data_IF_761988432633
#
_entry.id   IF_761988432633
#
_cell.length_a   1.000
_cell.length_b   1.000
_cell.length_c   1.000
_cell.angle_alpha   90.00
_cell.angle_beta   90.00
_cell.angle_gamma   90.00
#
_symmetry.space_group_name_H-M   'P 1'
#
loop_
_entity.id
_entity.type
_entity.pdbx_description
1 polymer ?
#
# COMPACT_ATOMS: atom_id res chain seq x y z
N UNK A 1 -42.37 -8.42 -22.49
CA UNK A 1 -42.77 -6.96 -23.02
C UNK A 1 -43.42 -7.49 -24.66
N UNK A 2 -44.36 -7.06 -24.65
CA UNK A 2 -45.06 -7.54 -26.01
C UNK A 2 -45.00 -5.68 -27.04
N UNK A 3 -44.72 -5.97 -28.27
CA UNK A 3 -44.61 -4.84 -29.23
C UNK A 3 -45.73 -5.36 -29.96
N UNK A 4 -46.68 -4.47 -30.52
CA UNK A 4 -47.94 -4.89 -31.13
C UNK A 4 -47.80 -3.85 -32.31
N UNK A 5 -48.32 -4.45 -33.59
CA UNK A 5 -47.71 -3.85 -35.06
C UNK A 5 -49.20 -4.18 -35.52
N UNK A 6 -49.39 -3.33 -36.68
CA UNK A 6 -50.07 -3.30 -37.79
C UNK A 6 -49.26 -3.87 -38.94
N UNK A 7 -50.25 -4.30 -40.20
CA UNK A 7 -49.51 -5.02 -41.17
C UNK A 7 -48.70 -3.95 -41.71
N UNK A 8 -49.04 -2.38 -42.17
CA UNK A 8 -48.54 -1.29 -42.54
C UNK A 8 -46.97 -1.38 -41.44
N UNK A 9 -47.90 -1.08 -40.39
CA UNK A 9 -45.88 -1.13 -39.56
C UNK A 9 -44.96 -2.13 -39.62
N UNK A 10 -45.55 -3.28 -39.75
CA UNK A 10 -45.03 -4.44 -40.18
C UNK A 10 -43.72 -4.70 -40.87
N UNK A 11 -44.63 -3.58 -42.46
CA UNK A 11 -44.02 -3.53 -43.81
C UNK A 11 -42.82 -2.51 -43.73
N UNK A 12 -42.27 -1.42 -42.76
CA UNK A 12 -41.43 -0.06 -42.53
C UNK A 12 -40.35 -0.54 -42.22
N UNK A 13 -39.62 -1.16 -42.68
CA UNK A 13 -37.81 -1.17 -41.87
C UNK A 13 -37.68 0.01 -41.18
N UNK A 14 -37.82 1.01 -41.57
CA UNK A 14 -37.52 2.39 -40.27
C UNK A 14 -38.37 2.25 -39.20
N UNK A 15 -39.41 1.65 -38.60
CA UNK A 15 -39.83 1.83 -37.56
C UNK A 15 -39.77 0.82 -36.93
N UNK A 16 -39.36 -0.51 -37.44
CA UNK A 16 -38.56 -1.97 -36.70
C UNK A 16 -37.61 -1.21 -36.09
N UNK A 17 -36.41 -0.78 -37.47
CA UNK A 17 -35.10 -0.56 -36.83
C UNK A 17 -35.05 0.35 -35.37
N UNK A 18 -35.80 1.27 -35.62
CA UNK A 18 -35.88 2.48 -34.68
C UNK A 18 -37.00 2.08 -33.31
N UNK A 19 -37.70 1.19 -32.95
CA UNK A 19 -38.39 1.07 -31.95
C UNK A 19 -37.17 -0.19 -31.51
N UNK A 20 -36.22 -1.11 -31.79
CA UNK A 20 -35.90 -1.88 -31.57
C UNK A 20 -34.54 -0.99 -30.59
N UNK A 21 -34.28 -0.20 -31.12
CA UNK A 21 -32.96 0.68 -31.14
C UNK A 21 -33.53 1.65 -29.42
N UNK A 22 -34.73 1.90 -29.33
CA UNK A 22 -35.35 2.67 -28.28
C UNK A 22 -35.70 1.72 -27.16
N UNK A 23 -36.02 0.66 -27.71
CA UNK A 23 -36.33 -0.46 -26.46
C UNK A 23 -34.81 -1.50 -26.22
N UNK A 24 -33.77 -1.22 -26.73
CA UNK A 24 -32.69 -1.67 -26.60
C UNK A 24 -31.84 -0.55 -25.56
N UNK A 25 -32.08 0.48 -25.90
CA UNK A 25 -31.49 1.73 -25.02
C UNK A 25 -32.16 1.94 -23.90
N UNK A 26 -33.14 1.45 -23.41
CA UNK A 26 -33.99 1.37 -22.09
C UNK A 26 -33.80 -0.02 -21.55
N UNK A 27 -33.81 -1.11 -22.27
CA UNK A 27 -33.10 -2.20 -21.64
C UNK A 27 -31.67 -1.97 -20.86
N UNK A 28 -30.79 -1.26 -21.81
CA UNK A 28 -29.61 -0.86 -20.83
C UNK A 28 -29.47 0.27 -19.96
N UNK A 29 -30.80 1.28 -20.30
CA UNK A 29 -30.47 2.27 -19.25
C UNK A 29 -31.67 1.47 -17.59
N UNK A 30 -32.06 0.68 -17.91
CA UNK A 30 -32.63 -0.32 -16.31
C UNK A 30 -31.58 -1.63 -16.28
N UNK A 31 -30.70 -1.50 -17.08
CA UNK A 31 -30.16 -2.79 -16.38
C UNK A 31 -30.12 -4.25 -16.58
N UNK A 32 -31.49 -4.38 -17.21
CA UNK A 32 -31.98 -5.72 -17.47
C UNK A 32 -32.72 -6.14 -18.91
N UNK A 33 -32.34 -7.18 -18.76
CA UNK A 33 -33.17 -8.29 -19.83
C UNK A 33 -34.35 -8.10 -20.12
N UNK A 34 -34.47 -7.98 -21.30
CA UNK A 34 -36.34 -7.37 -21.62
C UNK A 34 -36.93 -8.28 -22.90
N UNK A 35 -37.41 -9.95 -22.48
CA UNK A 35 -37.87 -10.23 -23.11
C UNK A 35 -38.99 -9.44 -24.25
N UNK A 36 -38.59 -9.89 -25.37
CA UNK A 36 -39.78 -9.17 -26.43
C UNK A 36 -40.38 -10.06 -27.09
N UNK A 37 -41.68 -10.05 -27.27
CA UNK A 37 -42.64 -10.85 -27.80
C UNK A 37 -43.43 -10.00 -29.16
N UNK A 38 -42.95 -10.08 -30.14
CA UNK A 38 -43.45 -9.41 -31.22
C UNK A 38 -45.11 -9.60 -31.47
N UNK A 39 -45.66 -8.82 -31.83
CA UNK A 39 -47.36 -8.95 -32.11
C UNK A 39 -47.28 -8.39 -33.54
N UNK A 40 -48.19 -9.27 -34.81
CA UNK A 40 -48.82 -8.50 -35.74
C UNK A 40 -50.42 -8.85 -35.14
N UNK A 41 -50.98 -7.94 -35.38
CA UNK A 41 -52.48 -7.83 -35.51
C UNK A 41 -52.66 -7.33 -37.02
N UNK A 42 -53.00 -8.42 -37.87
CA UNK A 42 -53.59 -8.67 -38.85
C UNK A 42 -55.13 -8.06 -39.18
N UNK A 43 -55.08 -7.71 -40.37
CA UNK A 43 -56.36 -6.96 -41.23
C UNK A 43 -57.67 -7.94 -41.84
N UNK A 44 -58.98 -8.24 -41.34
CA UNK A 44 -59.55 -8.93 -42.24
C UNK A 44 -60.56 -7.92 -43.24
N UNK A 45 -61.05 -8.43 -44.68
CA UNK A 45 -61.84 -7.75 -45.37
C UNK A 45 -63.34 -7.58 -44.47
N UNK A 46 -63.33 -8.75 -43.91
CA UNK A 46 -64.86 -9.19 -43.61
C UNK A 46 -64.75 -9.68 -41.76
N UNK A 47 -65.40 -8.94 -41.53
CA UNK A 47 -65.75 -9.05 -39.73
C UNK A 47 -65.69 -11.26 -39.43
N UNK A 48 -65.20 -11.80 -38.95
CA UNK A 48 -64.84 -12.89 -38.14
C UNK A 48 -65.63 -13.31 -37.31
N UNK A 49 -66.75 -13.02 -36.85
CA UNK A 49 -67.67 -13.29 -35.64
C UNK A 49 -67.35 -14.72 -34.96
N UNK A 50 -67.59 -14.64 -33.79
CA UNK A 50 -67.21 -16.18 -33.00
C UNK A 50 -66.03 -17.05 -33.48
N UNK A 51 -65.24 -16.58 -34.16
CA UNK A 51 -64.06 -17.54 -34.60
C UNK A 51 -63.31 -18.17 -33.23
N UNK A 52 -63.46 -19.28 -33.55
CA UNK A 52 -61.99 -19.77 -31.82
C UNK A 52 -61.00 -18.60 -31.83
N UNK A 53 -60.80 -18.10 -30.87
CA UNK A 53 -59.16 -17.25 -30.26
C UNK A 53 -58.23 -18.39 -30.51
N UNK A 54 -57.38 -18.18 -30.40
CA UNK A 54 -56.11 -19.05 -29.96
C UNK A 54 -55.41 -19.05 -30.90
N UNK A 55 -53.81 -18.91 -29.99
CA UNK A 55 -52.70 -18.55 -29.97
C UNK A 55 -51.86 -19.12 -31.56
N UNK A 56 -51.69 -18.07 -32.33
CA UNK A 56 -51.05 -18.29 -33.63
C UNK A 56 -49.72 -17.53 -34.05
N UNK A 57 -48.97 -18.38 -33.56
CA UNK A 57 -47.12 -17.75 -33.77
C UNK A 57 -46.30 -18.96 -33.29
N UNK A 58 -45.19 -18.43 -33.31
CA UNK A 58 -44.07 -19.36 -32.40
C UNK A 58 -43.39 -18.72 -31.62
N UNK A 59 -42.76 -19.40 -30.91
CA UNK A 59 -42.33 -19.36 -29.78
C UNK A 59 -40.17 -19.60 -30.12
N UNK A 60 -39.58 -18.57 -29.69
CA UNK A 60 -38.65 -18.09 -29.96
C UNK A 60 -37.57 -18.61 -29.08
N UNK A 61 -36.27 -19.71 -29.60
CA UNK A 61 -35.26 -20.25 -28.03
C UNK A 61 -34.28 -18.80 -28.13
N UNK A 62 -33.80 -19.50 -26.95
CA UNK A 62 -32.52 -18.44 -26.37
C UNK A 62 -31.95 -17.27 -26.91
N UNK A 63 -31.34 -17.79 -28.08
CA UNK A 63 -30.29 -17.36 -29.29
C UNK A 63 -31.02 -17.49 -30.58
N UNK A 64 -32.05 -16.59 -30.54
CA UNK A 64 -32.68 -16.38 -31.92
C UNK A 64 -31.66 -16.14 -32.77
N UNK A 65 -31.36 -16.89 -33.85
CA UNK A 65 -30.60 -16.50 -35.67
C UNK A 65 -31.58 -16.06 -36.15
N UNK A 66 -31.01 -15.01 -37.25
CA UNK A 66 -32.65 -15.52 -38.40
C UNK A 66 -32.53 -16.64 -39.02
N UNK A 67 -31.53 -17.56 -39.02
CA UNK A 67 -32.00 -19.15 -39.57
C UNK A 67 -33.86 -19.80 -38.67
N UNK A 68 -33.00 -19.55 -37.36
CA UNK A 68 -33.99 -19.89 -36.23
C UNK A 68 -35.72 -19.52 -36.66
N UNK A 69 -35.73 -18.02 -37.18
CA UNK A 69 -36.81 -17.92 -37.40
C UNK A 69 -37.34 -17.98 -38.65
N UNK A 70 -36.78 -18.65 -39.95
CA UNK A 70 -37.25 -18.82 -40.57
C UNK A 70 -37.68 -20.65 -40.91
N UNK A 71 -36.64 -20.91 -39.94
CA UNK A 71 -37.18 -22.15 -39.92
C UNK A 71 -38.45 -22.75 -39.29
N UNK A 72 -38.56 -21.55 -37.97
CA UNK A 72 -39.80 -21.51 -36.86
C UNK A 72 -41.30 -21.53 -37.77
N UNK A 73 -40.63 -20.56 -38.20
CA UNK A 73 -42.23 -19.59 -40.06
C UNK A 73 -42.50 -20.76 -40.55
N UNK A 74 -41.45 -21.54 -41.43
CA UNK A 74 -41.85 -22.53 -42.37
C UNK A 74 -42.61 -23.38 -41.30
N UNK A 75 -42.23 -24.36 -40.18
CA UNK A 75 -43.08 -25.44 -39.01
C UNK A 75 -44.27 -25.04 -39.03
N UNK A 76 -44.45 -23.48 -39.04
CA UNK A 76 -46.02 -22.70 -38.69
C UNK A 76 -46.71 -22.97 -39.77
N UNK A 77 -46.63 -23.54 -41.28
CA UNK A 77 -47.52 -23.17 -42.47
C UNK A 77 -48.70 -24.25 -42.36
N UNK A 78 -47.79 -25.44 -42.37
CA UNK A 78 -48.85 -26.83 -42.11
C UNK A 78 -49.48 -26.90 -41.43
N UNK A 79 -49.19 -26.18 -39.67
CA UNK A 79 -50.37 -26.11 -39.20
C UNK A 79 -51.20 -25.37 -39.22
N UNK A 80 -51.20 -24.33 -39.61
CA UNK A 80 -51.95 -22.92 -39.82
C UNK A 80 -53.32 -23.58 -41.59
N UNK A 81 -52.37 -24.10 -42.07
CA UNK A 81 -53.24 -24.78 -43.21
C UNK A 81 -54.38 -25.89 -43.13
N UNK A 82 -53.72 -26.82 -41.86
CA UNK A 82 -54.94 -27.90 -41.04
C UNK A 82 -55.61 -26.96 -40.51
N UNK A 83 -55.76 -26.09 -39.56
CA UNK A 83 -56.50 -25.93 -38.76
C UNK A 83 -57.48 -24.69 -39.59
N UNK A 84 -57.07 -23.98 -40.53
CA UNK A 84 -57.29 -22.78 -41.27
C UNK A 84 -58.68 -23.61 -42.22
N UNK A 85 -58.18 -25.03 -43.02
CA UNK A 85 -59.10 -25.70 -43.99
C UNK A 85 -60.30 -25.91 -42.70
N UNK A 86 -60.16 -26.43 -41.52
CA UNK A 86 -61.09 -26.70 -40.41
C UNK A 86 -61.80 -25.68 -39.78
N UNK A 87 -61.53 -24.49 -39.56
CA UNK A 87 -62.47 -23.58 -39.90
C UNK A 87 -62.98 -22.83 -40.99
N UNK A 88 -62.58 -22.85 -41.96
CA UNK A 88 -63.01 -22.61 -43.24
C UNK A 88 -64.49 -23.90 -43.39
N UNK A 89 -64.11 -24.69 -43.17
CA UNK A 89 -65.63 -26.11 -43.46
C UNK A 89 -66.41 -25.87 -42.53
N UNK A 90 -66.29 -24.65 -41.29
CA UNK A 90 -67.25 -24.53 -40.38
C UNK A 90 -67.68 -23.11 -40.58
N UNK A 91 -67.49 -22.31 -41.29
CA UNK A 91 -67.67 -21.14 -42.08
C UNK A 91 -66.79 -20.58 -42.73
N UNK A 92 -67.07 -20.15 -43.94
CA UNK A 92 -66.31 -19.84 -44.82
C UNK A 92 -65.30 -18.48 -44.47
N UNK A 93 -66.69 -17.75 -44.19
CA UNK A 93 -65.64 -16.58 -43.51
C UNK A 93 -64.56 -16.62 -42.59
N UNK A 94 -64.03 -17.54 -42.01
CA UNK A 94 -62.89 -18.01 -40.92
C UNK A 94 -61.92 -18.59 -41.75
N UNK A 95 -61.50 -17.13 -42.57
CA UNK A 95 -60.09 -17.62 -43.87
C UNK A 95 -59.21 -17.13 -43.18
N UNK A 96 -58.88 -16.67 -41.55
CA UNK A 96 -57.60 -15.91 -41.08
C UNK A 96 -56.47 -16.87 -41.30
N UNK A 97 -56.31 -18.01 -41.13
CA UNK A 97 -55.15 -19.06 -40.39
C UNK A 97 -55.15 -19.44 -42.28
N UNK A 98 -55.72 -19.43 -43.32
CA UNK A 98 -55.35 -20.02 -44.75
C UNK A 98 -54.78 -18.60 -45.15
N UNK A 99 -55.27 -17.22 -45.01
CA UNK A 99 -54.70 -16.33 -45.73
C UNK A 99 -53.69 -15.91 -44.70
N UNK A 100 -52.99 -15.92 -44.03
CA UNK A 100 -52.12 -15.98 -42.63
C UNK A 100 -51.01 -16.90 -43.41
N UNK A 101 -51.32 -18.34 -43.37
CA UNK A 101 -50.35 -19.50 -44.24
C UNK A 101 -49.54 -19.01 -45.38
N UNK A 102 -50.68 -18.46 -47.08
CA UNK A 102 -50.23 -17.95 -47.37
C UNK A 102 -49.19 -16.88 -47.78
N UNK A 103 -49.68 -15.59 -46.81
CA UNK A 103 -48.84 -14.55 -46.81
C UNK A 103 -47.87 -14.62 -46.23
N UNK A 104 -46.96 -15.75 -45.07
CA UNK A 104 -45.87 -16.03 -44.49
C UNK A 104 -45.47 -16.68 -45.83
N UNK A 105 -45.97 -18.00 -46.70
CA UNK A 105 -45.37 -17.88 -47.71
C UNK A 105 -44.76 -17.53 -48.81
N UNK A 106 -45.81 -16.27 -49.13
CA UNK A 106 -45.03 -15.76 -50.33
C UNK A 106 -44.08 -14.54 -50.14
N UNK A 107 -44.13 -14.04 -48.99
CA UNK A 107 -42.95 -12.95 -48.96
C UNK A 107 -42.81 -12.65 -46.81
N UNK A 108 -44.05 -13.25 -46.44
CA UNK A 108 -43.86 -12.54 -44.90
C UNK A 108 -42.54 -13.67 -44.25
N UNK A 109 -41.76 -14.75 -44.52
CA UNK A 109 -41.11 -14.99 -43.78
C UNK A 109 -39.63 -13.80 -43.91
N UNK A 110 -39.10 -14.11 -45.42
CA UNK A 110 -38.16 -13.37 -45.72
C UNK A 110 -38.66 -11.86 -45.45
N UNK A 111 -39.46 -11.29 -45.13
CA UNK A 111 -39.96 -9.66 -44.41
C UNK A 111 -39.38 -10.19 -42.74
N UNK A 112 -40.64 -11.13 -42.38
CA UNK A 112 -39.81 -11.28 -40.75
C UNK A 112 -38.56 -11.03 -40.38
N UNK A 113 -37.73 -12.40 -41.10
CA UNK A 113 -36.62 -12.48 -41.26
C UNK A 113 -35.46 -10.58 -41.11
N UNK A 114 -35.80 -9.99 -42.14
CA UNK A 114 -34.88 -8.53 -42.33
C UNK A 114 -35.80 -7.72 -41.47
N UNK A 115 -36.99 -7.64 -41.19
CA UNK A 115 -37.18 -6.88 -40.01
C UNK A 115 -36.52 -7.29 -38.41
N UNK A 116 -36.31 -8.45 -38.36
CA UNK A 116 -36.01 -8.71 -36.99
C UNK A 116 -34.37 -8.98 -37.15
N UNK A 117 -33.67 -8.79 -38.10
CA UNK A 117 -32.41 -8.55 -38.04
C UNK A 117 -31.46 -7.72 -37.15
N UNK A 118 -31.99 -6.81 -37.32
CA UNK A 118 -31.07 -5.46 -36.19
C UNK A 118 -31.29 -5.93 -34.49
N UNK A 119 -31.95 -7.09 -34.24
CA UNK A 119 -32.39 -7.75 -32.70
C UNK A 119 -31.53 -8.89 -32.80
N UNK A 120 -30.69 -9.60 -33.56
CA UNK A 120 -29.77 -10.19 -33.25
C UNK A 120 -28.44 -9.90 -33.07
N UNK A 121 -27.79 -8.67 -33.41
CA UNK A 121 -26.60 -7.80 -33.03
C UNK A 121 -26.94 -7.06 -32.17
N UNK A 122 -26.03 -5.94 -31.94
CA UNK A 122 -25.75 -5.22 -30.61
C UNK A 122 -26.60 -5.43 -29.52
N UNK A 123 -27.50 -5.70 -29.72
CA UNK A 123 -29.19 -5.80 -28.73
C UNK A 123 -29.64 -6.85 -28.33
N UNK A 124 -29.13 -8.03 -29.02
CA UNK A 124 -29.18 -9.55 -28.79
C UNK A 124 -29.70 -9.70 -27.06
N UNK A 125 -28.63 -9.40 -26.03
CA UNK A 125 -27.90 -9.84 -25.10
C UNK A 125 -29.11 -8.75 -24.21
N UNK A 126 -29.64 -7.44 -24.61
CA UNK A 126 -30.62 -6.76 -24.11
C UNK A 126 -31.81 -6.96 -23.64
N UNK A 127 -32.11 -7.33 -25.27
CA UNK A 127 -34.01 -7.69 -25.79
C UNK A 127 -33.82 -8.91 -26.50
N UNK A 128 -33.48 -9.99 -25.63
CA UNK A 128 -33.76 -11.24 -26.52
C UNK A 128 -35.17 -11.46 -27.14
N UNK A 129 -35.74 -11.94 -28.38
CA UNK A 129 -36.49 -11.59 -29.19
C UNK A 129 -36.90 -13.47 -28.66
N UNK A 130 -38.05 -13.09 -27.81
CA UNK A 130 -38.97 -14.60 -27.47
C UNK A 130 -40.13 -15.03 -28.13
N UNK A 131 -40.90 -14.71 -29.23
CA UNK A 131 -41.71 -15.10 -30.04
C UNK A 131 -41.95 -14.24 -30.81
N UNK A 132 -43.17 -14.41 -31.85
CA UNK A 132 -43.71 -13.95 -32.93
C UNK A 132 -45.06 -14.50 -33.16
N UNK A 133 -46.40 -13.58 -32.72
CA UNK A 133 -47.37 -13.68 -32.81
C UNK A 133 -48.25 -13.65 -33.86
N UNK A 134 -48.85 -13.13 -34.04
CA UNK A 134 -50.34 -12.82 -35.02
C UNK A 134 -51.96 -13.07 -34.36
N UNK A 135 -52.72 -12.64 -34.59
CA UNK A 135 -53.94 -12.40 -34.52
C UNK A 135 -55.15 -11.52 -35.21
N UNK A 136 -56.35 -11.32 -35.35
CA UNK A 136 -56.84 -10.65 -35.84
C UNK A 136 -57.30 -9.66 -34.98
N UNK A 137 -57.90 -8.76 -35.17
CA UNK A 137 -58.08 -7.42 -33.74
C UNK A 137 -59.11 -8.15 -32.68
N UNK A 138 -58.92 -8.01 -31.89
CA UNK A 138 -59.46 -8.79 -30.54
C UNK A 138 -60.80 -7.91 -30.06
N UNK A 139 -61.72 -8.22 -30.13
CA UNK A 139 -62.75 -7.62 -29.50
C UNK A 139 -62.66 -7.01 -28.28
N UNK A 140 -62.57 -5.25 -28.46
CA UNK A 140 -62.61 -4.56 -26.85
C UNK A 140 -63.66 -5.45 -26.07
N UNK A 141 -63.32 -6.20 -24.85
CA UNK A 141 -63.68 -6.44 -24.15
C UNK A 141 -65.18 -5.86 -23.46
N UNK A 142 -66.22 -5.51 -23.03
CA UNK A 142 -66.90 -4.95 -21.68
C UNK A 142 -66.00 -4.52 -20.82
N UNK A 143 -66.11 -3.62 -20.46
CA UNK A 143 -65.22 -2.94 -19.29
C UNK A 143 -65.32 -3.81 -18.41
N UNK A 144 -64.38 -4.59 -17.85
CA UNK A 144 -64.79 -5.35 -16.88
C UNK A 144 -65.09 -4.28 -15.39
N UNK A 145 -65.82 -4.66 -14.43
CA UNK A 145 -65.38 -3.91 -13.29
C UNK A 145 -64.81 -4.85 -12.51
N UNK A 146 -63.89 -4.67 -11.54
CA UNK A 146 -63.73 -5.30 -10.71
C UNK A 146 -61.89 -6.10 -11.62
N UNK A 147 -60.53 -6.28 -11.48
CA UNK A 147 -59.50 -6.21 -11.19
C UNK A 147 -59.00 -7.92 -11.87
N UNK A 148 -60.18 -8.45 -12.83
CA UNK A 148 -59.95 -9.67 -13.58
C UNK A 148 -59.60 -9.19 -14.70
N UNK A 149 -58.53 -9.58 -15.47
CA UNK A 149 -58.10 -9.87 -17.19
C UNK A 149 -58.71 -11.38 -17.68
N UNK A 150 -60.38 -11.59 -18.17
CA UNK A 150 -60.43 -12.71 -18.20
C UNK A 150 -59.27 -13.28 -19.78
N UNK A 151 -58.82 -13.92 -19.64
CA UNK A 151 -57.45 -14.70 -20.45
C UNK A 151 -58.04 -15.00 -21.98
N UNK A 152 -57.93 -14.12 -22.93
CA UNK A 152 -58.44 -14.45 -24.45
C UNK A 152 -57.60 -15.62 -24.27
N UNK A 153 -57.92 -16.57 -25.06
CA UNK A 153 -56.82 -17.84 -25.61
C UNK A 153 -55.36 -17.38 -26.25
N UNK A 154 -55.79 -16.35 -27.20
CA UNK A 154 -54.76 -15.70 -28.01
C UNK A 154 -53.51 -15.70 -27.01
N UNK A 155 -53.61 -15.39 -26.31
CA UNK A 155 -52.20 -15.04 -25.25
C UNK A 155 -51.67 -16.01 -24.67
N UNK A 156 -52.24 -17.18 -24.66
CA UNK A 156 -51.52 -18.59 -24.31
C UNK A 156 -50.00 -18.15 -24.27
N UNK A 157 -49.85 -18.31 -25.85
CA UNK A 157 -48.14 -18.41 -26.22
C UNK A 157 -47.34 -17.53 -25.59
N UNK A 158 -47.88 -16.09 -25.39
CA UNK A 158 -47.20 -15.20 -24.54
C UNK A 158 -46.92 -15.57 -23.05
N UNK A 159 -48.19 -16.00 -22.42
CA UNK A 159 -47.98 -16.22 -20.90
C UNK A 159 -47.27 -17.58 -20.59
N UNK A 160 -47.57 -18.62 -21.61
CA UNK A 160 -46.81 -20.15 -20.99
C UNK A 160 -45.23 -20.19 -21.48
N UNK A 161 -44.62 -19.04 -21.55
CA UNK A 161 -43.30 -18.46 -21.59
C UNK A 161 -42.42 -17.68 -20.63
N UNK A 162 -43.71 -17.27 -19.63
CA UNK A 162 -43.03 -16.66 -18.32
C UNK A 162 -42.19 -16.95 -17.64
N UNK A 163 -42.21 -18.32 -17.06
CA UNK A 163 -41.01 -19.11 -16.67
C UNK A 163 -39.55 -18.54 -16.72
N UNK A 164 -39.09 -17.71 -18.12
CA UNK A 164 -37.75 -17.87 -18.14
C UNK A 164 -37.89 -16.16 -17.24
N UNK A 165 -37.21 -16.33 -16.15
CA UNK A 165 -36.90 -15.15 -15.54
C UNK A 165 -35.73 -14.15 -16.39
N UNK A 166 -36.07 -12.57 -16.20
CA UNK A 166 -35.44 -11.14 -16.75
C UNK A 166 -33.58 -11.98 -15.61
N UNK A 167 -32.25 -11.36 -16.68
CA UNK A 167 -31.50 -11.55 -16.11
C UNK A 167 -31.28 -10.31 -16.38
N UNK A 168 -30.16 -9.30 -14.75
CA UNK A 168 -29.64 -8.47 -14.84
C UNK A 168 -28.53 -8.49 -15.76
N UNK A 169 -28.46 -7.11 -17.38
CA UNK A 169 -27.25 -6.99 -17.17
C UNK A 169 -26.25 -6.22 -17.10
N UNK A 170 -25.28 -7.27 -16.22
CA UNK A 170 -24.23 -6.94 -14.99
C UNK A 170 -24.01 -7.38 -14.53
N UNK A 171 -22.71 -7.36 -13.46
CA UNK A 171 -22.17 -7.59 -12.30
C UNK A 171 -23.03 -7.12 -11.29
N UNK A 172 -23.63 -7.65 -10.29
CA UNK A 172 -24.45 -7.00 -9.00
C UNK A 172 -23.33 -6.77 -8.50
N UNK A 173 -23.57 -5.11 -7.38
CA UNK A 173 -22.75 -4.10 -7.02
C UNK A 173 -22.29 -5.54 -5.72
N UNK A 174 -23.19 -6.09 -4.98
CA UNK A 174 -22.51 -7.10 -4.06
C UNK A 174 -21.56 -8.32 -4.95
N UNK A 175 -21.75 -8.71 -5.69
CA UNK A 175 -20.67 -10.02 -6.21
C UNK A 175 -19.41 -9.14 -6.05
N UNK A 176 -18.83 -7.90 -6.32
CA UNK A 176 -18.03 -6.86 -6.84
C UNK A 176 -17.12 -6.89 -5.63
N UNK A 177 -18.33 -6.40 -4.51
CA UNK A 177 -17.97 -5.58 -2.89
C UNK A 177 -17.23 -6.74 -2.33
N UNK A 178 -18.36 -8.07 -2.29
CA UNK A 178 -17.55 -9.77 -2.16
C UNK A 178 -15.87 -9.95 -2.54
N UNK A 179 -16.07 -9.88 -3.47
CA UNK A 179 -14.67 -10.27 -4.41
C UNK A 179 -13.54 -9.25 -3.91
N UNK A 180 -13.76 -8.11 -3.72
CA UNK A 180 -12.89 -6.43 -3.37
C UNK A 180 -12.52 -7.32 -2.10
N UNK A 181 -13.46 -7.36 -1.21
CA UNK A 181 -13.25 -7.94 0.50
C UNK A 181 -12.86 -9.16 0.04
N UNK A 182 -12.61 -10.41 0.24
CA UNK A 182 -12.19 -11.62 -0.39
C UNK A 182 -10.76 -11.26 -0.67
N UNK A 183 -10.26 -10.48 -1.57
CA UNK A 183 -9.15 -10.18 -2.21
C UNK A 183 -8.27 -9.55 -0.89
N UNK A 184 -9.17 -8.54 -0.62
CA UNK A 184 -8.48 -7.66 0.27
C UNK A 184 -7.93 -7.99 2.05
N UNK A 185 -9.00 -8.99 2.14
CA UNK A 185 -8.86 -10.21 3.28
C UNK A 185 -7.28 -10.73 2.92
N UNK A 186 -7.15 -11.96 1.32
CA UNK A 186 -6.60 -12.30 1.38
C UNK A 186 -4.88 -11.90 1.42
N UNK A 187 -4.44 -10.27 1.29
CA UNK A 187 -3.47 -9.90 0.94
C UNK A 187 -3.44 -9.31 2.62
N UNK A 188 -4.56 -9.21 3.82
CA UNK A 188 -3.93 -8.85 4.79
C UNK A 188 -3.70 -10.20 5.68
N UNK A 189 -4.39 -11.52 5.26
CA UNK A 189 -3.54 -12.97 5.56
C UNK A 189 -2.06 -12.99 5.33
N UNK A 190 -1.97 -12.79 4.03
CA UNK A 190 -0.56 -12.69 4.16
C UNK A 190 0.64 -11.80 4.28
N UNK A 191 0.01 -10.44 4.76
CA UNK A 191 0.99 -9.56 5.51
C UNK A 191 0.99 -10.24 6.55
N UNK A 192 -0.19 -10.27 7.75
CA UNK A 192 0.18 -10.58 8.70
C UNK A 192 0.92 -12.34 9.07
N UNK A 193 1.27 -13.11 8.02
CA UNK A 193 1.80 -14.26 7.94
C UNK A 193 3.45 -13.29 7.99
N UNK A 194 3.69 -12.73 6.93
CA UNK A 194 4.73 -12.22 6.33
C UNK A 194 5.62 -11.32 7.96
N UNK A 195 4.53 -11.03 8.65
CA UNK A 195 4.99 -9.68 9.75
C UNK A 195 5.46 -11.31 11.17
N UNK A 196 4.58 -11.73 11.45
CA UNK A 196 4.81 -12.99 11.98
C UNK A 196 6.17 -13.49 11.82
N UNK A 197 6.26 -14.31 11.00
CA UNK A 197 7.44 -14.73 10.49
C UNK A 197 9.02 -13.91 10.99
N UNK A 198 8.79 -12.69 10.29
CA UNK A 198 9.88 -11.80 10.41
C UNK A 198 9.75 -11.08 11.90
N UNK A 199 9.05 -11.11 12.46
CA UNK A 199 9.27 -11.03 14.14
C UNK A 199 10.07 -11.95 14.87
N UNK A 200 9.10 -13.56 14.64
CA UNK A 200 9.48 -14.43 15.15
C UNK A 200 11.37 -14.88 15.30
N UNK A 201 11.50 -14.70 13.73
CA UNK A 201 13.08 -15.08 13.22
C UNK A 201 14.20 -13.78 13.81
N UNK A 202 13.38 -12.51 14.06
CA UNK A 202 14.25 -11.29 14.57
C UNK A 202 13.98 -11.34 16.31
N UNK A 203 13.33 -12.40 17.02
CA UNK A 203 13.09 -12.60 18.26
C UNK A 203 14.53 -13.51 18.66
N UNK A 204 13.93 -14.64 18.04
CA UNK A 204 15.00 -15.76 17.90
C UNK A 204 16.29 -15.24 18.35
N UNK A 205 16.51 -14.52 16.88
CA UNK A 205 17.65 -14.02 16.61
C UNK A 205 18.74 -12.81 17.98
N UNK A 206 18.04 -12.51 18.38
CA UNK A 206 18.19 -11.14 19.40
C UNK A 206 18.20 -12.22 20.97
N UNK A 207 17.07 -12.94 21.07
CA UNK A 207 17.95 -14.33 22.30
C UNK A 207 18.78 -14.95 22.38
N UNK A 208 19.67 -15.14 21.37
CA UNK A 208 20.89 -15.81 20.99
C UNK A 208 21.81 -14.97 21.37
N UNK A 209 22.00 -13.80 20.27
CA UNK A 209 22.78 -13.03 20.93
C UNK A 209 22.46 -12.03 22.53
N UNK A 210 21.55 -12.76 23.03
CA UNK A 210 21.85 -11.87 24.43
C UNK A 210 21.94 -13.25 25.32
N UNK A 211 22.21 -14.29 24.83
CA UNK A 211 22.20 -15.89 25.80
C UNK A 211 23.95 -15.57 25.17
N UNK A 212 24.47 -14.98 24.22
CA UNK A 212 26.28 -14.94 23.81
C UNK A 212 26.78 -13.91 24.77
N UNK A 213 25.89 -13.13 25.13
CA UNK A 213 26.60 -11.70 26.16
C UNK A 213 26.65 -12.19 27.53
N UNK A 214 25.43 -12.89 28.18
CA UNK A 214 25.07 -13.38 29.41
C UNK A 214 26.40 -14.68 29.10
N UNK A 215 26.74 -15.37 28.58
CA UNK A 215 27.46 -16.52 28.57
C UNK A 215 28.72 -16.66 28.10
N UNK A 216 29.06 -15.60 27.18
CA UNK A 216 30.45 -15.62 26.62
C UNK A 216 31.84 -15.34 27.88
N UNK A 217 32.39 -15.92 28.20
CA UNK A 217 33.62 -15.36 28.74
C UNK A 217 34.20 -13.80 27.96
N UNK A 218 34.72 -13.18 28.90
CA UNK A 218 34.80 -11.72 29.03
C UNK A 218 36.37 -11.86 27.43
N UNK A 219 35.53 -11.29 26.39
CA UNK A 219 36.48 -10.96 25.06
C UNK A 219 36.26 -10.50 23.69
N UNK A 220 36.69 -11.17 22.99
CA UNK A 220 35.69 -10.77 21.16
C UNK A 220 33.99 -11.48 21.10
N UNK A 221 34.20 -12.62 21.48
CA UNK A 221 32.69 -13.00 20.99
C UNK A 221 31.46 -11.99 22.04
N UNK A 222 32.29 -11.80 23.41
CA UNK A 222 30.82 -10.95 23.73
C UNK A 222 30.81 -9.89 23.46
N UNK A 223 32.05 -8.57 22.89
CA UNK A 223 32.25 -7.26 22.69
C UNK A 223 31.45 -7.71 20.92
N UNK A 224 31.54 -8.62 19.75
CA UNK A 224 30.49 -8.84 19.14
C UNK A 224 29.32 -8.96 18.79
N UNK A 225 28.56 -9.61 19.67
CA UNK A 225 27.16 -10.05 20.18
C UNK A 225 26.58 -8.74 20.79
N UNK A 226 27.77 -7.57 21.60
CA UNK A 226 27.61 -6.24 21.71
C UNK A 226 27.03 -5.55 20.87
N UNK A 227 28.12 -5.13 19.70
CA UNK A 227 28.03 -4.73 18.54
C UNK A 227 26.66 -4.86 17.81
N UNK A 228 26.22 -6.44 17.70
CA UNK A 228 25.27 -6.56 16.73
C UNK A 228 23.84 -6.52 17.87
N UNK A 229 23.85 -6.36 19.23
CA UNK A 229 22.86 -5.70 20.33
C UNK A 229 22.94 -4.35 19.86
N UNK A 230 24.04 -3.83 19.67
CA UNK A 230 23.52 -2.09 19.07
C UNK A 230 22.98 -1.49 18.33
N UNK A 231 23.46 -2.31 16.88
CA UNK A 231 23.03 -1.74 15.70
C UNK A 231 21.51 -2.47 15.50
N UNK A 232 21.14 -3.56 16.29
CA UNK A 232 19.72 -3.83 16.48
C UNK A 232 18.67 -3.03 17.21
N UNK A 233 19.53 -2.23 18.11
CA UNK A 233 18.18 -1.32 18.55
C UNK A 233 18.60 -0.15 17.90
N UNK A 234 19.40 0.33 18.04
CA UNK A 234 20.13 2.01 16.29
C UNK A 234 18.77 2.00 15.76
N UNK A 235 18.52 0.62 15.10
CA UNK A 235 17.42 0.41 13.66
C UNK A 235 16.17 0.27 14.39
N UNK A 236 15.89 -0.41 15.58
CA UNK A 236 14.41 -0.48 16.20
C UNK A 236 14.11 1.06 16.32
N UNK A 237 15.39 1.91 16.91
CA UNK A 237 15.11 3.31 17.27
C UNK A 237 14.69 4.45 15.92
N UNK A 238 15.77 4.00 15.09
CA UNK A 238 15.42 4.70 14.00
C UNK A 238 13.72 4.41 13.27
N UNK A 239 12.93 3.34 13.28
CA UNK A 239 12.30 3.01 12.68
C UNK A 239 11.15 3.51 14.28
N UNK A 240 11.27 3.77 14.81
CA UNK A 240 10.30 4.48 16.34
C UNK A 240 10.01 6.04 15.26
N UNK A 241 11.00 6.70 15.10
CA UNK A 241 11.37 7.81 14.32
C UNK A 241 10.63 7.98 13.35
N UNK A 242 11.20 7.20 12.52
CA UNK A 242 10.95 7.21 11.01
C UNK A 242 9.68 6.05 10.42
N UNK A 243 8.83 5.40 10.91
CA UNK A 243 7.82 4.35 10.85
C UNK A 243 8.43 3.10 10.57
N UNK A 244 7.71 2.12 10.84
CA UNK A 244 8.19 0.79 10.31
C UNK A 244 7.78 0.05 8.92
N UNK A 245 8.90 -0.37 8.05
CA UNK A 245 8.21 -1.56 7.37
C UNK A 245 7.27 -1.80 6.56
N UNK A 246 6.54 -1.49 5.63
CA UNK A 246 5.34 -1.73 5.22
C UNK A 246 4.65 -3.16 5.45
N UNK A 247 5.57 -4.25 5.52
CA UNK A 247 5.64 -5.23 5.71
C UNK A 247 5.03 -5.78 7.10
N UNK A 248 5.34 -4.73 8.09
CA UNK A 248 5.00 -5.18 9.64
C UNK A 248 4.07 -4.52 10.37
N UNK A 249 3.58 -3.25 9.10
CA UNK A 249 2.04 -2.79 9.52
C UNK A 249 0.74 -3.63 9.36
N UNK A 250 0.90 -4.91 9.11
CA UNK A 250 -0.19 -5.56 9.55
C UNK A 250 -0.45 -5.86 10.85
N UNK A 251 -0.99 -4.97 11.46
CA UNK A 251 -1.24 -5.38 13.23
C UNK A 251 -0.20 -6.04 14.11
N UNK A 252 0.85 -6.74 13.34
CA UNK A 252 1.77 -7.39 14.60
C UNK A 252 2.97 -6.75 14.65
N UNK A 253 3.04 -5.42 14.50
CA UNK A 253 4.31 -4.87 15.16
C UNK A 253 4.84 -4.76 16.05
N UNK A 254 6.24 -5.53 16.47
CA UNK A 254 6.58 -5.91 17.22
C UNK A 254 8.14 -4.66 17.74
N UNK A 255 7.70 -3.54 16.96
CA UNK A 255 8.93 -2.83 17.01
C UNK A 255 9.26 -1.97 18.79
N UNK A 256 7.90 -1.47 19.19
CA UNK A 256 8.26 -0.35 20.79
C UNK A 256 8.40 -1.47 21.76
N UNK A 257 7.51 -3.07 21.54
CA UNK A 257 8.01 -3.61 22.48
C UNK A 257 9.31 -4.93 22.65
N UNK A 258 10.01 -4.34 21.50
CA UNK A 258 11.07 -4.82 21.57
C UNK A 258 11.93 -4.12 22.28
N UNK A 259 12.06 -2.41 21.81
CA UNK A 259 12.76 -1.44 21.93
C UNK A 259 12.84 -1.27 23.64
N UNK A 260 11.61 -1.67 24.11
CA UNK A 260 11.27 -1.51 25.73
C UNK A 260 11.93 -2.33 26.47
N UNK A 261 11.62 -3.78 26.07
CA UNK A 261 12.50 -4.72 26.54
C UNK A 261 13.97 -5.29 26.22
N UNK A 262 14.40 -4.23 25.19
CA UNK A 262 16.44 -4.19 25.02
C UNK A 262 16.72 -3.41 25.60
N UNK A 263 16.30 -2.06 25.77
CA UNK A 263 16.68 -0.95 26.72
C UNK A 263 17.46 -1.68 28.02
N UNK A 264 17.10 -2.41 28.93
CA UNK A 264 17.86 -2.05 30.15
C UNK A 264 18.55 -3.26 29.81
N UNK A 265 18.47 -4.16 29.01
CA UNK A 265 20.02 -5.32 28.95
C UNK A 265 21.00 -4.23 28.29
N UNK A 266 20.79 -3.58 27.39
CA UNK A 266 21.79 -3.09 26.41
C UNK A 266 22.21 -1.78 27.50
N UNK A 267 21.85 -1.67 28.27
CA UNK A 267 22.32 -0.47 29.86
C UNK A 267 22.95 -1.31 30.68
N UNK A 268 22.63 -2.34 31.10
CA UNK A 268 23.73 -3.35 31.52
C UNK A 268 24.86 -3.49 31.15
N UNK A 269 24.71 -4.22 30.03
CA UNK A 269 25.92 -4.75 29.32
C UNK A 269 26.93 -3.21 28.46
N UNK A 270 26.06 -2.56 28.49
CA UNK A 270 26.63 -0.71 28.06
C UNK A 270 27.95 -0.24 29.33
N UNK A 271 27.16 -0.42 30.69
CA UNK A 271 27.63 0.39 31.73
C UNK A 271 29.13 -1.04 31.92
N UNK A 272 29.02 -2.20 32.25
CA UNK A 272 29.58 -2.92 32.13
C UNK A 272 30.83 -3.04 31.31
N UNK A 273 30.86 -3.23 30.02
CA UNK A 273 31.49 -3.38 29.16
C UNK A 273 32.54 -1.95 28.31
N UNK A 274 31.41 -0.55 28.40
CA UNK A 274 32.02 0.50 28.16
C UNK A 274 32.06 1.79 29.00
N UNK A 275 31.30 2.03 29.44
CA UNK A 275 31.05 3.41 30.40
C UNK A 275 31.88 3.28 31.82
N UNK A 276 31.59 2.05 32.27
CA UNK A 276 32.79 2.29 33.81
C UNK A 276 33.95 1.88 33.48
N UNK A 277 34.58 1.16 32.50
CA UNK A 277 36.05 0.86 32.17
C UNK A 277 36.42 2.17 31.67
N UNK A 278 36.00 2.63 30.71
CA UNK A 278 36.13 4.34 30.07
C UNK A 278 36.45 5.50 31.05
N UNK A 279 35.04 4.99 32.04
CA UNK A 279 35.23 6.14 33.15
C UNK A 279 36.58 5.93 34.14
N UNK A 280 36.67 4.42 34.58
CA UNK A 280 38.09 4.19 35.29
C UNK A 280 39.24 5.30 34.44
N UNK A 281 39.24 4.28 33.38
CA UNK A 281 40.72 4.99 32.78
C UNK A 281 40.66 6.37 32.51
N UNK A 282 39.50 7.56 32.29
CA UNK A 282 39.82 8.74 32.58
C UNK A 282 40.13 9.29 33.96
N UNK A 283 39.26 8.65 34.87
CA UNK A 283 39.79 8.89 36.51
C UNK A 283 41.48 8.65 36.60
N UNK A 284 42.33 7.21 36.14
CA UNK A 284 43.16 7.34 36.24
C UNK A 284 44.18 8.21 35.39
N UNK A 285 43.44 8.63 34.38
CA UNK A 285 44.27 9.43 33.59
C UNK A 285 44.65 11.01 34.44
N UNK A 286 43.26 11.28 34.56
CA UNK A 286 43.67 12.66 35.29
C UNK A 286 44.31 12.38 36.44
N UNK A 287 44.12 11.23 37.35
CA UNK A 287 45.10 11.24 38.53
C UNK A 287 46.15 10.99 38.33
N UNK A 288 46.38 10.51 37.28
CA UNK A 288 47.99 10.79 36.92
C UNK A 288 48.59 12.15 36.23
N UNK A 289 47.98 13.03 35.87
CA UNK A 289 47.84 14.47 35.46
C UNK A 289 48.38 15.11 37.39
N UNK A 290 47.51 14.90 38.19
CA UNK A 290 47.38 15.38 39.67
C UNK A 290 48.53 15.34 40.28
N UNK A 291 49.24 13.95 40.38
CA UNK A 291 50.23 13.16 40.66
C UNK A 291 51.61 14.00 40.30
N UNK A 292 51.67 14.59 39.16
CA UNK A 292 52.67 14.99 38.62
C UNK A 292 53.61 16.54 39.58
N UNK A 293 54.84 16.37 39.49
CA UNK A 293 55.07 17.53 39.96
C UNK A 293 55.04 19.16 39.37
N UNK A 294 54.68 20.28 39.69
CA UNK A 294 54.51 21.28 39.34
C UNK A 294 55.38 21.71 38.00
N UNK A 295 56.63 21.66 37.80
CA UNK A 295 57.52 21.60 37.07
C UNK A 295 57.87 20.67 35.89
N UNK A 296 57.36 19.83 35.79
CA UNK A 296 58.12 18.94 34.85
C UNK A 296 57.49 19.14 33.92
N UNK A 297 58.06 18.95 32.52
CA UNK A 297 58.18 18.73 31.28
C UNK A 297 56.92 18.22 30.98
N UNK A 298 57.05 16.99 31.42
CA UNK A 298 55.39 16.06 30.70
C UNK A 298 54.47 16.10 31.58
N UNK A 299 54.05 17.19 32.10
CA UNK A 299 52.65 17.83 32.56
C UNK A 299 52.30 18.88 31.88
N UNK A 300 53.01 19.79 31.12
CA UNK A 300 52.78 20.85 29.60
C UNK A 300 52.64 19.71 28.69
N UNK A 301 53.28 18.66 27.98
CA UNK A 301 52.74 17.86 27.18
C UNK A 301 51.51 17.00 27.69
N UNK A 302 51.12 16.75 28.63
CA UNK A 302 49.85 15.46 28.79
C UNK A 302 48.48 16.52 28.91
N UNK A 303 48.89 17.71 29.10
CA UNK A 303 47.66 18.84 29.15
C UNK A 303 46.47 19.16 28.21
N UNK A 304 46.68 19.21 27.32
CA UNK A 304 45.97 19.40 26.33
C UNK A 304 44.82 18.28 26.32
N UNK A 305 45.59 16.57 26.11
CA UNK A 305 44.82 15.18 26.07
C UNK A 305 44.01 15.24 27.71
N UNK A 306 44.55 15.83 28.33
CA UNK A 306 43.91 15.68 30.15
C UNK A 306 42.72 16.77 29.95
N UNK A 307 43.03 17.74 29.14
CA UNK A 307 41.71 18.49 29.01
C UNK A 307 40.54 17.97 28.60
N UNK A 308 40.73 17.48 27.13
CA UNK A 308 40.19 17.12 26.69
C UNK A 308 39.54 15.75 27.34
N UNK A 309 39.85 14.70 27.78
CA UNK A 309 39.89 13.86 29.11
C UNK A 309 38.78 14.31 30.16
N UNK A 310 39.15 15.19 30.61
CA UNK A 310 38.00 16.29 31.95
C UNK A 310 36.96 16.82 31.37
N UNK A 311 36.65 16.94 29.87
CA UNK A 311 35.79 17.71 29.08
C UNK A 311 34.75 16.11 28.73
N UNK A 312 35.59 15.45 28.12
CA UNK A 312 34.74 13.61 28.38
C UNK A 312 33.97 12.96 29.69
N UNK A 313 34.78 13.13 30.38
CA UNK A 313 34.31 12.71 31.96
C UNK A 313 33.11 13.73 32.37
N UNK A 314 33.12 14.71 32.02
CA UNK A 314 32.11 16.21 32.37
C UNK A 314 30.77 15.85 31.52
N UNK A 315 30.81 15.52 29.85
CA UNK A 315 30.07 14.73 29.09
C UNK A 315 29.30 13.53 29.61
N UNK A 316 30.04 12.96 30.30
CA UNK A 316 29.33 11.45 30.59
C UNK A 316 28.76 11.75 32.42
N UNK A 317 28.86 12.80 32.89
CA UNK A 317 28.28 13.13 34.05
C UNK A 317 27.30 14.70 34.03
N UNK A 318 27.29 14.47 32.79
CA UNK A 318 26.51 15.70 32.48
C UNK A 318 25.83 15.74 30.85
N UNK A 319 24.92 14.67 31.03
CA UNK A 319 23.90 14.11 29.82
C UNK A 319 23.38 15.57 28.49
N UNK A 320 23.26 17.00 29.41
CA UNK A 320 22.46 17.97 28.91
C UNK A 320 23.42 18.50 28.38
N UNK A 321 25.37 17.97 28.38
CA UNK A 321 25.74 19.03 27.77
C UNK A 321 26.85 18.39 26.82
N UNK A 322 26.28 16.95 26.37
CA UNK A 322 27.18 15.96 25.83
C UNK A 322 27.18 16.45 24.38
N UNK A 323 28.68 16.38 23.46
CA UNK A 323 28.87 16.79 22.18
C UNK A 323 29.09 14.97 21.74
N UNK A 324 27.94 14.79 21.01
CA UNK A 324 28.67 13.34 21.14
C UNK A 324 29.44 12.93 19.67
N UNK A 325 30.15 13.45 18.70
CA UNK A 325 31.37 13.53 17.98
C UNK A 325 32.34 13.59 18.57
N UNK A 326 32.46 14.90 19.13
CA UNK A 326 33.55 15.11 20.45
C UNK A 326 34.05 13.81 21.47
N UNK A 327 33.00 13.49 22.15
CA UNK A 327 32.54 12.11 23.78
C UNK A 327 33.34 11.23 22.76
N UNK A 328 32.85 10.77 21.34
CA UNK A 328 33.54 9.44 21.09
C UNK A 328 34.66 9.26 20.18
N UNK A 329 35.26 10.98 19.98
CA UNK A 329 36.12 10.52 19.18
C UNK A 329 37.22 10.36 20.51
N UNK A 330 36.68 11.67 21.43
CA UNK A 330 37.78 11.32 22.82
C UNK A 330 38.45 10.43 23.26
N UNK A 331 36.54 9.26 23.54
CA UNK A 331 36.97 7.87 24.62
C UNK A 331 37.41 6.95 23.17
N UNK A 332 37.24 6.50 22.23
CA UNK A 332 38.37 5.54 21.53
C UNK A 332 39.66 6.00 21.34
N UNK A 333 40.19 7.69 21.31
CA UNK A 333 41.85 7.88 21.56
C UNK A 333 42.28 7.99 22.78
N UNK A 334 41.29 7.73 24.11
CA UNK A 334 41.72 7.29 25.51
C UNK A 334 42.35 5.93 26.06
N UNK A 335 41.09 5.06 25.04
CA UNK A 335 41.53 3.65 24.73
C UNK A 335 41.80 3.09 23.52
N UNK A 336 42.91 2.39 23.02
CA UNK A 336 43.16 2.38 21.79
C UNK A 336 43.39 0.60 21.93
N UNK A 337 43.62 -0.30 23.30
CA UNK A 337 43.77 -1.03 23.43
C UNK A 337 42.75 -1.46 24.74
N UNK A 338 42.43 -3.11 24.56
CA UNK A 338 41.38 -3.75 25.56
C UNK A 338 42.18 -5.00 26.48
N UNK A 339 42.47 -4.99 27.38
CA UNK A 339 42.84 -6.47 28.01
C UNK A 339 42.14 -6.98 27.69
N UNK A 340 41.82 -8.40 26.90
CA UNK A 340 41.38 -9.89 26.87
C UNK A 340 40.39 -9.85 25.14
N UNK A 341 40.48 -8.32 24.52
CA UNK A 341 39.90 -8.08 23.43
C UNK A 341 41.18 -8.02 22.19
N UNK A 342 40.82 -8.07 21.12
CA UNK A 342 41.69 -8.40 20.11
C UNK A 342 42.12 -6.79 19.59
N UNK A 343 43.31 -6.31 19.60
CA UNK A 343 43.40 -4.73 19.27
C UNK A 343 42.58 -3.91 17.89
N UNK A 344 42.52 -5.20 16.78
CA UNK A 344 42.01 -4.45 15.77
C UNK A 344 40.18 -4.66 15.73
N UNK A 345 39.99 -5.51 16.52
CA UNK A 345 38.42 -5.92 17.15
C UNK A 345 38.03 -4.60 17.55
N UNK A 346 38.67 -4.59 18.71
CA UNK A 346 38.08 -3.03 19.74
C UNK A 346 38.27 -2.05 18.51
N UNK A 347 39.36 -1.68 17.75
CA UNK A 347 39.45 -0.74 17.15
C UNK A 347 38.53 -0.29 15.82
N UNK A 348 37.75 -1.61 15.47
CA UNK A 348 36.95 -1.79 14.55
C UNK A 348 35.53 -1.43 15.22
N UNK A 349 34.66 -1.59 16.13
CA UNK A 349 34.10 -1.13 16.44
C UNK A 349 33.63 -0.38 17.61
N UNK A 350 34.14 0.15 18.38
CA UNK A 350 34.60 0.88 19.58
C UNK A 350 33.86 2.31 19.21
N UNK A 351 34.27 2.96 17.71
CA UNK A 351 33.92 3.93 17.38
C UNK A 351 32.63 4.09 17.21
N UNK A 352 31.49 2.92 16.41
CA UNK A 352 30.50 2.85 16.38
C UNK A 352 29.22 2.97 17.42
N UNK A 353 30.27 2.08 18.59
CA UNK A 353 29.41 1.96 19.75
C UNK A 353 29.50 2.99 20.78
N UNK A 354 30.77 3.92 20.65
CA UNK A 354 30.52 5.27 21.53
C UNK A 354 29.83 6.21 21.07
N UNK A 355 30.06 6.60 19.40
CA UNK A 355 28.65 7.25 18.39
C UNK A 355 27.26 7.08 19.24
N UNK A 356 26.81 5.51 18.92
CA UNK A 356 25.76 5.61 19.53
C UNK A 356 25.54 5.75 20.92
N UNK A 357 26.03 5.46 22.28
CA UNK A 357 25.71 5.81 23.38
C UNK A 357 25.71 7.53 23.54
N UNK A 358 27.50 7.97 22.96
CA UNK A 358 26.75 9.56 22.58
C UNK A 358 25.29 9.92 22.53
N UNK A 359 25.18 10.22 21.37
CA UNK A 359 23.65 9.84 20.22
C UNK A 359 22.68 10.19 21.56
N UNK A 360 22.58 8.67 22.06
CA UNK A 360 21.20 8.50 23.42
C UNK A 360 21.25 8.94 24.67
N UNK A 361 22.87 9.40 24.59
CA UNK A 361 22.66 9.87 26.32
C UNK A 361 22.07 11.30 26.38
N UNK A 362 21.80 11.78 25.62
CA UNK A 362 21.12 13.23 26.22
C UNK A 362 19.05 12.60 26.27
N UNK A 363 19.16 11.67 25.80
CA UNK A 363 17.11 11.13 25.71
C UNK A 363 17.36 10.58 26.76
N UNK A 364 18.21 9.78 27.64
CA UNK A 364 18.69 8.90 28.93
C UNK A 364 19.31 9.27 29.64
N UNK A 365 19.06 10.41 30.52
CA UNK A 365 19.61 11.50 31.37
C UNK A 365 20.11 10.06 32.53
N UNK A 366 19.43 9.10 33.04
CA UNK A 366 20.01 8.20 33.90
C UNK A 366 20.69 7.49 33.74
N UNK A 367 21.36 7.25 32.48
CA UNK A 367 22.25 6.64 32.23
C UNK A 367 24.11 7.18 32.35
N UNK A 368 23.72 9.02 32.92
CA UNK A 368 24.92 9.18 33.69
C UNK A 368 25.86 8.70 34.71
N UNK A 369 26.91 8.97 34.50
CA UNK A 369 27.88 8.36 35.56
C UNK A 369 28.06 9.06 36.76
N UNK A 370 27.90 9.40 38.01
CA UNK A 370 27.92 10.31 39.47
C UNK A 370 29.64 10.44 39.19
N UNK A 371 29.60 11.89 39.10
CA UNK A 371 30.63 12.84 39.17
C UNK A 371 31.72 12.81 40.68
N UNK A 372 32.58 12.45 40.75
CA UNK A 372 33.96 12.91 41.50
C UNK A 372 34.04 14.33 41.61
N UNK A 373 33.35 15.41 42.31
CA UNK A 373 33.60 16.97 42.84
C UNK A 373 35.12 17.09 42.93
N UNK A 374 35.54 16.58 43.77
CA UNK A 374 37.14 16.30 44.46
C UNK A 374 37.73 16.46 43.03
N UNK A 375 37.87 15.28 42.26
CA UNK A 375 38.70 14.95 41.12
C UNK A 375 38.75 15.89 40.14
N UNK A 376 37.40 16.78 39.69
CA UNK A 376 36.97 17.48 38.87
C UNK A 376 37.55 19.03 39.33
N UNK A 377 37.56 19.02 40.50
CA UNK A 377 38.39 20.66 40.71
C UNK A 377 39.51 20.47 40.67
N UNK A 378 40.19 19.47 41.43
CA UNK A 378 41.84 19.09 41.41
C UNK A 378 42.63 19.04 40.20
N UNK A 379 41.46 18.18 38.86
CA UNK A 379 41.75 18.18 37.91
C UNK A 379 42.12 20.01 37.41
N UNK A 380 41.15 20.27 37.16
CA UNK A 380 40.50 22.18 36.83
C UNK A 380 41.99 22.58 37.57
N UNK A 381 41.68 22.65 38.71
CA UNK A 381 43.17 23.69 39.12
C UNK A 381 44.51 23.44 38.71
N UNK A 382 44.69 22.01 38.39
CA UNK A 382 46.09 22.10 37.80
C UNK A 382 45.96 21.99 36.11
N UNK A 383 45.10 22.03 35.20
CA UNK A 383 44.87 22.52 34.05
C UNK A 383 44.80 24.18 33.86
N UNK A 384 44.12 24.81 34.71
CA UNK A 384 44.20 26.43 35.12
C UNK A 384 45.53 27.45 35.05
N UNK A 385 46.43 26.23 36.37
CA UNK A 385 47.74 27.24 36.73
C UNK A 385 48.51 26.32 35.59
N UNK A 386 48.44 25.63 34.87
CA UNK A 386 49.63 24.87 33.41
C UNK A 386 49.11 26.57 32.33
N UNK A 387 47.76 26.97 32.58
CA UNK A 387 47.63 27.58 31.19
C UNK A 387 48.24 29.29 31.51
N UNK A 388 47.96 29.27 32.97
CA UNK A 388 49.11 30.71 33.37
C UNK A 388 49.99 30.60 33.32
N UNK A 389 51.10 29.69 33.78
CA UNK A 389 52.02 29.40 33.32
C UNK A 389 52.33 29.62 31.71
N UNK A 390 52.15 28.98 31.05
CA UNK A 390 52.54 29.34 29.27
C UNK A 390 52.10 30.68 29.06
N UNK A 391 51.05 31.41 29.54
CA UNK A 391 50.64 32.76 29.29
C UNK A 391 51.88 33.36 29.74
N UNK A 392 52.15 33.48 31.36
CA UNK A 392 53.18 34.52 31.48
C UNK A 392 54.70 33.82 30.97
N UNK A 393 55.34 32.98 30.62
CA UNK A 393 56.21 32.36 30.07
C UNK A 393 56.18 33.32 28.68
N UNK A 394 55.13 33.43 27.95
CA UNK A 394 55.01 33.71 26.30
C UNK A 394 55.32 35.70 26.56
N UNK A 395 54.50 35.66 27.79
CA UNK A 395 54.41 37.41 28.01
C UNK A 395 55.82 37.26 28.73
N UNK A 396 56.37 36.89 29.33
CA UNK A 396 58.29 37.08 29.37
C UNK A 396 59.11 36.90 28.58
N UNK A 397 58.66 35.83 27.90
CA UNK A 397 59.56 36.00 26.32
C UNK A 397 59.34 37.26 25.58
N UNK A 398 58.43 37.46 25.54
CA UNK A 398 58.18 39.38 24.43
C UNK A 398 58.28 40.15 25.42
N UNK A 399 58.34 40.32 26.92
CA UNK A 399 58.98 41.22 27.78
C UNK A 399 60.81 41.06 27.53
N UNK A 400 61.19 40.23 27.55
CA UNK A 400 62.45 39.93 27.48
C UNK A 400 63.08 40.12 25.86
N UNK A 401 62.58 40.23 25.06
CA UNK A 401 62.42 40.44 23.40
C UNK A 401 62.06 42.21 23.65
N UNK A 402 61.40 42.37 24.04
CA UNK A 402 61.02 44.30 24.35
C UNK A 402 62.40 44.86 24.78
N UNK A 403 62.69 44.48 25.81
CA UNK A 403 63.92 44.49 26.53
C UNK A 403 64.85 44.66 26.12
N UNK A 404 65.42 43.65 25.50
CA UNK A 404 66.29 43.13 24.43
C UNK A 404 66.62 44.16 23.19
N UNK A 405 65.66 44.38 22.58
CA UNK A 405 65.44 45.33 21.56
C UNK A 405 65.56 46.79 21.70
N UNK A 406 65.06 47.04 22.92
CA UNK A 406 65.38 48.61 23.44
C UNK A 406 66.96 48.62 24.45
N UNK A 407 67.68 47.75 24.37
CA UNK A 407 69.00 47.66 24.67
C UNK A 407 69.98 47.48 23.29
N UNK A 408 69.30 46.39 22.40
CA UNK A 408 70.72 46.49 21.10
C UNK A 408 70.09 47.42 20.29
N UNK A 409 70.97 48.53 19.53
CA UNK A 409 70.53 49.25 18.44
C UNK A 409 70.47 48.19 17.29
N UNK A 410 68.92 48.95 16.62
CA UNK A 410 68.68 48.00 15.43
C UNK A 410 69.51 48.51 14.07
N UNK A 411 70.41 46.90 14.36
CA UNK A 411 71.45 47.30 13.10
C UNK A 411 70.83 46.83 11.97
N UNK A 412 70.99 47.89 11.18
CA UNK A 412 70.48 47.72 9.47
C UNK A 412 71.67 46.93 8.74
N UNK A 413 71.33 46.31 8.05
CA UNK A 413 71.96 45.47 7.10
C UNK A 413 73.67 46.51 6.45
N UNK A 414 72.89 47.80 5.96
CA UNK A 414 74.31 48.59 5.75
C UNK A 414 75.47 48.76 6.74
N UNK A 415 75.25 48.40 8.02
CA UNK A 415 75.89 48.36 8.60
C UNK A 415 77.14 46.89 9.61
N UNK A 416 76.39 46.05 8.91
CA UNK A 416 76.98 44.45 8.48
C UNK A 416 78.18 44.80 7.69
N UNK A 417 78.31 45.74 6.97
CA UNK A 417 78.98 45.64 5.90
C UNK A 417 80.69 46.57 6.11
N UNK A 418 81.14 46.20 7.24
CA UNK A 418 82.10 46.96 7.90
C UNK A 418 82.78 47.47 6.49
N UNK A 419 83.26 48.94 6.66
CA UNK A 419 84.04 49.72 5.35
C UNK A 419 84.94 48.38 4.55
N UNK A 420 84.57 48.16 3.47
CA UNK A 420 84.88 47.74 2.59
C UNK A 420 84.89 48.54 1.18
N UNK A 421 85.78 49.91 1.60
CA UNK A 421 85.89 50.66 0.24
C UNK A 421 85.86 49.76 -1.07
N UNK A 422 84.86 49.71 -2.22
CA UNK A 422 85.12 48.93 -3.13
C UNK A 422 85.68 50.60 -4.19
N UNK A 423 87.18 50.86 -4.14
CA UNK A 423 87.72 51.92 -4.81
C UNK A 423 87.37 51.37 -6.42
#
# INVERSE_FOLDING_TARGET
>A
MIWALTPAQSKEQQILSHGVTRLGELATKLGWSLPLHVWQVCDSQWPQPMRPTQAVGCALPEKTTAQAIDDALQTLIQPLRQEGWAEVSKDFKHDFLLRLSRDLQVEGIARWRQALAPLFGMYARSLPLRGLWFSLPLPSGEKSNNHHWPHEPAWAGVLDGQRRRSRRLGWPATRVAYRLALGLALVWGVGMLLSFTSNRTQIAHLQNTLATLQTAEQGDPQLRAFSELTRELDRLDYRAAHGTPWYQRFGLNQNDALLEALWPRYVEANQRLLRDPAAANLQAALNRLIKLPADSPLRSKLSAQAYDQLKAYLMLTRPDKVDSAFLAKTLSETETERDGISPGLWQALTPELWKFYAEQLPAHPEWRLEADPKLVAQARQVLLSQLGQRNAEASLYEKVLADAANQAPALRLAQMVGDTDAS
#
